data_IF_011391824573
#
_entry.id   IF_011391824573
#
_cell.length_a   1.000
_cell.length_b   1.000
_cell.length_c   1.000
_cell.angle_alpha   90.00
_cell.angle_beta   90.00
_cell.angle_gamma   90.00
#
_symmetry.space_group_name_H-M   'P 1'
#
loop_
_entity.id
_entity.type
_entity.pdbx_description
1 polymer ?
#
# COMPACT_ATOMS: atom_id res chain seq x y z
N UNK A 1 2.62 27.50 2.58
CA UNK A 1 2.08 26.16 1.82
C UNK A 1 1.97 25.38 2.91
N UNK A 2 1.28 24.27 2.94
CA UNK A 2 1.49 23.06 3.50
C UNK A 2 2.46 22.33 3.45
N UNK A 3 3.11 21.67 3.86
CA UNK A 3 4.39 20.77 3.40
C UNK A 3 3.76 19.56 2.81
N UNK A 4 3.57 19.72 1.57
CA UNK A 4 3.42 17.70 1.22
C UNK A 4 2.82 17.11 1.90
N UNK A 5 3.94 16.61 3.19
CA UNK A 5 3.24 15.53 3.97
C UNK A 5 1.86 15.64 4.84
N UNK A 6 1.11 16.99 4.74
CA UNK A 6 0.68 17.79 6.03
C UNK A 6 -0.90 17.62 4.99
N UNK A 7 -0.48 18.08 3.45
CA UNK A 7 -1.99 17.56 2.79
C UNK A 7 -1.98 15.93 2.48
N UNK A 8 -1.26 15.23 2.28
CA UNK A 8 -1.45 14.21 2.68
C UNK A 8 -1.48 12.91 3.72
N UNK A 9 -1.24 14.32 4.73
CA UNK A 9 -2.08 13.38 6.03
C UNK A 9 -3.53 13.77 6.21
N UNK A 10 -3.82 15.06 5.70
CA UNK A 10 -5.32 15.03 6.23
C UNK A 10 -6.35 13.77 4.82
N UNK A 11 -5.59 13.50 3.62
CA UNK A 11 -6.25 12.76 3.11
C UNK A 11 -6.13 11.66 3.70
N UNK A 12 -4.94 11.12 4.39
CA UNK A 12 -5.24 9.43 4.77
C UNK A 12 -5.87 9.79 6.37
N UNK A 13 -6.69 10.56 6.62
CA UNK A 13 -7.37 11.19 7.25
C UNK A 13 -8.49 10.62 7.16
N UNK A 14 -8.71 11.52 6.14
CA UNK A 14 -10.65 11.18 5.46
C UNK A 14 -10.73 9.63 5.13
N UNK A 15 -9.77 9.39 4.33
CA UNK A 15 -9.61 8.09 3.96
C UNK A 15 -10.68 7.13 4.84
N UNK A 16 -9.78 6.87 5.55
CA UNK A 16 -9.98 5.85 7.31
C UNK A 16 -10.20 4.51 6.62
N UNK A 17 -11.44 3.96 5.97
CA UNK A 17 -11.74 2.75 5.21
C UNK A 17 -12.06 2.70 4.12
N UNK A 18 -11.90 1.90 2.86
CA UNK A 18 -12.13 1.56 1.88
C UNK A 18 -12.26 -0.36 1.42
N UNK A 19 -13.37 -0.24 0.65
CA UNK A 19 -14.03 -1.86 0.44
C UNK A 19 -13.14 -2.43 -0.89
N UNK A 20 -12.43 -2.92 -0.72
CA UNK A 20 -11.45 -3.26 -1.74
C UNK A 20 -11.91 -5.01 -2.28
N UNK A 21 -12.06 -4.76 -3.93
CA UNK A 21 -12.85 -5.83 -4.83
C UNK A 21 -11.84 -7.08 -4.90
N UNK A 22 -10.46 -7.10 -4.66
CA UNK A 22 -9.46 -7.73 -4.90
C UNK A 22 -9.60 -8.84 -3.11
N UNK A 23 -9.56 -7.94 -2.45
CA UNK A 23 -9.49 -8.57 -1.03
C UNK A 23 -11.25 -9.21 -0.49
N UNK A 24 -11.94 -8.81 -1.43
CA UNK A 24 -13.97 -8.78 -0.77
C UNK A 24 -13.83 -8.60 0.59
N UNK A 25 -12.84 -7.63 1.42
CA UNK A 25 -13.18 -7.16 2.44
C UNK A 25 -12.63 -5.70 2.85
N UNK A 26 -12.97 -4.43 3.73
CA UNK A 26 -12.56 -3.49 4.32
C UNK A 26 -10.79 -3.75 4.26
N UNK A 27 -10.24 -2.54 3.58
CA UNK A 27 -8.91 -1.99 3.76
C UNK A 27 -8.74 -0.86 4.69
N UNK A 28 -8.21 -0.62 5.80
CA UNK A 28 -8.22 0.40 7.28
C UNK A 28 -6.93 0.68 6.95
N UNK A 29 -7.02 2.07 6.77
CA UNK A 29 -6.16 3.00 6.74
C UNK A 29 -5.33 3.83 8.33
N UNK A 30 -4.79 2.85 8.84
CA UNK A 30 -3.98 3.28 9.79
C UNK A 30 -2.55 3.65 10.29
N UNK A 31 -2.50 4.00 11.80
CA UNK A 31 -1.19 4.56 12.34
C UNK A 31 0.34 4.12 11.05
N UNK A 32 -0.08 2.80 11.43
CA UNK A 32 0.96 2.09 10.51
C UNK A 32 1.54 2.22 9.31
N UNK A 33 0.41 1.93 8.40
CA UNK A 33 0.83 2.38 7.08
C UNK A 33 0.96 4.05 6.78
N UNK A 34 0.37 4.94 7.47
CA UNK A 34 1.54 6.24 7.87
C UNK A 34 2.28 6.18 7.90
N UNK A 35 3.02 5.56 9.08
CA UNK A 35 4.68 5.53 9.28
C UNK A 35 4.99 5.09 8.27
N UNK A 36 5.14 3.88 7.47
CA UNK A 36 5.59 2.92 6.30
C UNK A 36 5.54 3.95 5.86
N UNK A 37 4.96 5.06 4.97
CA UNK A 37 5.32 5.87 3.93
C UNK A 37 6.73 6.74 4.07
N UNK A 38 7.03 7.00 5.48
CA UNK A 38 8.10 7.59 5.99
C UNK A 38 9.34 6.59 6.50
N UNK A 39 9.23 5.32 6.41
CA UNK A 39 10.27 4.59 7.23
C UNK A 39 9.75 3.37 6.86
N UNK A 40 11.28 2.80 6.86
CA UNK A 40 10.77 0.92 6.20
C UNK A 40 10.83 0.15 7.11
N UNK A 41 10.59 -1.34 6.93
CA UNK A 41 10.44 -2.25 7.66
C UNK A 41 10.80 -2.59 8.60
N UNK A 42 11.96 -2.31 8.50
CA UNK A 42 13.43 -1.96 9.85
C UNK A 42 13.24 -0.76 10.75
N UNK A 43 12.45 0.03 9.93
CA UNK A 43 12.10 1.60 11.17
C UNK A 43 13.26 1.95 10.67
N UNK A 44 14.20 2.92 9.68
CA UNK A 44 14.62 3.35 9.48
C UNK A 44 14.13 4.03 8.85
N UNK A 45 14.07 5.58 8.81
CA UNK A 45 13.68 6.63 7.75
C UNK A 45 14.40 6.55 6.58
N UNK A 46 13.24 6.60 5.23
CA UNK A 46 13.36 6.60 4.47
C UNK A 46 14.65 7.43 3.69
N UNK A 47 14.73 7.74 2.48
CA UNK A 47 15.39 8.74 1.81
C UNK A 47 14.68 9.60 1.93
N UNK A 48 14.73 10.77 1.61
CA UNK A 48 13.83 12.38 0.96
C UNK A 48 13.28 12.04 -0.06
N UNK A 49 14.07 11.65 -1.76
CA UNK A 49 13.70 11.10 -2.77
C UNK A 49 11.85 10.22 -2.46
N UNK A 50 11.89 8.81 -1.54
CA UNK A 50 11.85 8.13 -1.83
C UNK A 50 10.05 8.47 -1.07
N UNK A 51 10.13 8.90 0.04
CA UNK A 51 9.07 9.42 0.88
C UNK A 51 8.38 10.81 0.48
N UNK A 52 8.59 11.34 -0.28
CA UNK A 52 8.34 12.64 -1.62
C UNK A 52 7.93 11.17 -2.65
N UNK A 53 8.06 10.49 -3.31
CA UNK A 53 7.41 9.64 -3.90
C UNK A 53 6.46 8.94 -3.45
N UNK A 54 6.51 8.53 -2.81
CA UNK A 54 5.27 7.29 -1.88
C UNK A 54 3.97 8.50 -1.47
N UNK A 55 4.71 9.78 -1.07
CA UNK A 55 3.82 11.12 -0.92
C UNK A 55 2.57 11.20 -1.83
N UNK A 56 3.60 11.47 -2.96
CA UNK A 56 2.88 11.55 -4.26
C UNK A 56 2.07 10.44 -4.73
N UNK A 57 2.19 9.44 -4.48
CA UNK A 57 1.55 8.15 -5.01
C UNK A 57 0.21 7.89 -4.29
N UNK A 58 0.49 8.42 -3.26
CA UNK A 58 -0.62 8.03 -1.68
C UNK A 58 -2.01 8.80 -2.37
N UNK A 59 -2.26 9.60 -3.07
CA UNK A 59 -3.01 10.70 -3.50
C UNK A 59 -4.00 9.49 -4.43
N UNK A 60 -2.83 8.78 -5.08
CA UNK A 60 -4.19 7.54 -5.89
C UNK A 60 -4.74 6.35 -5.39
N UNK A 61 -4.08 6.05 -3.90
CA UNK A 61 -4.05 4.82 -3.29
C UNK A 61 -5.18 4.52 -3.10
N UNK A 62 -6.36 5.10 -2.95
CA UNK A 62 -7.85 4.99 -2.70
C UNK A 62 -8.38 4.59 -3.69
N UNK A 63 -8.09 4.71 -4.78
CA UNK A 63 -8.25 4.79 -6.50
C UNK A 63 -7.72 2.93 -6.42
N UNK A 64 -6.74 2.70 -6.35
CA UNK A 64 -6.06 1.52 -6.41
C UNK A 64 -6.60 0.08 -5.56
N UNK A 65 -6.90 0.68 -4.39
CA UNK A 65 -7.19 -0.12 -3.56
C UNK A 65 -8.98 -0.53 -4.21
N UNK A 66 -10.14 0.80 -4.25
CA UNK A 66 -11.05 0.62 -4.61
C UNK A 66 -11.44 -0.30 -6.10
N UNK A 67 -10.53 0.32 -7.02
CA UNK A 67 -10.77 -0.47 -8.33
C UNK A 67 -9.86 -1.76 -9.05
N UNK A 68 -9.20 -2.29 -7.94
CA UNK A 68 -8.19 -3.52 -8.16
C UNK A 68 -8.87 -4.64 -8.16
N UNK A 69 -8.86 -5.23 -9.19
CA UNK A 69 -10.15 -6.35 -9.17
C UNK A 69 -8.88 -8.11 -8.93
N UNK A 70 -7.76 -7.86 -8.39
CA UNK A 70 -6.82 -9.12 -8.56
C UNK A 70 -5.69 -8.80 -7.76
N UNK A 71 -5.32 -9.81 -6.68
CA UNK A 71 -3.98 -10.09 -6.05
C UNK A 71 -2.85 -10.63 -7.18
N UNK A 72 -2.13 -9.99 -7.12
CA UNK A 72 -0.99 -9.72 -8.31
C UNK A 72 0.23 -10.66 -7.63
N UNK A 73 0.60 -10.30 -6.31
CA UNK A 73 1.10 -11.40 -5.30
C UNK A 73 0.79 -11.34 -3.88
N UNK A 74 0.95 -12.52 -3.33
CA UNK A 74 0.93 -12.83 -2.12
C UNK A 74 2.02 -13.48 -1.28
N UNK A 75 2.53 -13.04 -0.33
CA UNK A 75 3.81 -13.36 0.41
C UNK A 75 3.08 -13.55 1.73
N UNK A 76 3.59 -14.64 2.73
CA UNK A 76 3.71 -14.59 3.83
C UNK A 76 4.60 -14.67 4.97
N UNK A 77 4.72 -14.39 6.13
CA UNK A 77 6.27 -13.84 6.60
C UNK A 77 6.43 -13.96 8.05
N UNK A 78 6.63 -13.30 9.33
CA UNK A 78 6.71 -12.98 10.86
C UNK A 78 7.12 -11.88 10.80
N UNK A 79 6.53 -11.74 12.03
CA UNK A 79 6.66 -10.40 12.10
C UNK A 79 6.93 -10.74 14.16
N UNK A 80 8.08 -10.01 14.38
CA UNK A 80 8.05 -9.28 15.98
C UNK A 80 6.91 -8.33 16.32
N UNK A 81 5.82 -8.76 17.68
CA UNK A 81 5.02 -8.19 18.19
C UNK A 81 6.17 -6.93 19.14
N UNK A 82 5.60 -6.31 19.71
CA UNK A 82 6.28 -5.22 20.89
C UNK A 82 6.67 -5.58 21.75
N UNK A 83 6.08 -7.03 22.29
CA UNK A 83 6.03 -8.07 23.50
C UNK A 83 6.87 -8.97 23.36
N UNK A 84 8.07 -9.01 21.79
CA UNK A 84 8.76 -9.79 21.84
C UNK A 84 8.12 -11.47 20.77
N UNK A 85 6.88 -11.42 21.29
CA UNK A 85 5.85 -12.71 20.63
C UNK A 85 6.24 -13.00 19.17
N UNK A 86 6.33 -13.60 18.36
CA UNK A 86 6.46 -13.60 16.88
C UNK A 86 4.85 -13.99 16.32
N UNK A 87 4.46 -13.21 15.30
CA UNK A 87 3.16 -13.52 14.64
C UNK A 87 3.23 -13.40 12.97
N UNK A 88 2.26 -14.31 12.42
CA UNK A 88 2.13 -14.69 11.02
C UNK A 88 1.70 -13.54 10.58
N UNK A 89 2.42 -13.11 9.47
CA UNK A 89 1.91 -11.55 8.74
C UNK A 89 1.66 -12.26 6.97
N UNK A 90 0.77 -11.84 6.75
CA UNK A 90 0.36 -11.76 5.22
C UNK A 90 0.67 -10.09 4.50
N UNK A 91 0.80 -10.26 3.14
CA UNK A 91 1.29 -9.02 2.21
C UNK A 91 0.44 -9.32 0.84
N UNK A 92 -0.12 -8.27 0.63
CA UNK A 92 -0.86 -8.81 -0.78
C UNK A 92 -0.74 -7.18 -1.61
N UNK A 93 -0.63 -7.60 -2.85
CA UNK A 93 0.09 -6.94 -3.75
C UNK A 93 -1.32 -6.35 -4.92
N UNK A 94 -1.72 -5.53 -4.69
CA UNK A 94 -2.82 -4.96 -5.80
C UNK A 94 -1.98 -3.83 -6.71
N UNK A 95 -2.38 -3.84 -7.97
CA UNK A 95 -1.76 -2.91 -8.73
C UNK A 95 -2.84 -1.87 -9.48
N UNK A 96 -2.67 -0.75 -10.26
CA UNK A 96 -3.23 -0.26 -10.92
C UNK A 96 -2.74 1.02 -11.71
N UNK A 97 -3.99 1.43 -12.99
CA UNK A 97 -2.89 2.36 -14.11
C UNK A 97 -3.60 3.24 -13.23
N UNK A 98 -3.19 4.62 -12.89
CA UNK A 98 -4.17 6.00 -12.91
C UNK A 98 -3.37 6.85 -13.13
N UNK A 99 -4.05 8.34 -13.37
CA UNK A 99 -3.88 9.39 -14.19
C UNK A 99 -3.61 9.42 -15.52
N UNK A 100 -4.36 8.98 -16.03
CA UNK A 100 -4.28 8.73 -17.61
C UNK A 100 -3.21 7.74 -18.05
N UNK A 101 -2.45 6.57 -17.42
CA UNK A 101 -1.20 5.86 -18.29
C UNK A 101 -0.20 6.12 -17.24
N UNK A 102 -0.22 7.49 -16.99
CA UNK A 102 1.20 8.32 -16.69
C UNK A 102 1.45 7.05 -14.67
N UNK A 103 0.58 6.78 -14.02
CA UNK A 103 1.53 5.83 -12.90
C UNK A 103 0.70 4.75 -12.60
N UNK A 104 1.88 3.62 -12.99
CA UNK A 104 1.20 2.70 -13.22
C UNK A 104 2.13 2.54 -11.03
N UNK A 105 1.11 1.73 -10.02
CA UNK A 105 1.12 2.16 -8.77
C UNK A 105 0.48 0.52 -7.91
N UNK A 106 1.61 0.22 -7.12
CA UNK A 106 1.12 -0.80 -6.56
C UNK A 106 0.99 -0.57 -5.28
N UNK A 107 -0.06 -0.86 -4.04
CA UNK A 107 -0.44 -0.74 -3.36
C UNK A 107 -0.16 -2.55 -2.11
N UNK A 108 0.56 -2.03 -0.93
CA UNK A 108 0.88 -3.32 -0.16
C UNK A 108 -0.07 -3.36 0.62
N UNK A 109 -1.21 -4.23 0.74
CA UNK A 109 -2.10 -4.42 2.10
C UNK A 109 -1.52 -5.36 2.95
N UNK A 110 -1.83 -5.20 4.14
CA UNK A 110 -1.34 -6.25 5.11
C UNK A 110 -2.38 -6.78 5.95
N UNK A 111 -2.02 -7.60 6.37
CA UNK A 111 -2.96 -8.88 7.57
C UNK A 111 -1.72 -9.52 8.69
N UNK A 112 -2.37 -9.23 9.60
CA UNK A 112 -1.68 -9.93 10.63
C UNK A 112 -2.26 -11.19 11.38
N UNK A 113 -2.03 -12.41 11.71
CA UNK A 113 -2.58 -12.82 12.24
C UNK A 113 -4.48 -12.85 11.43
N UNK A 114 -5.55 -12.90 12.21
CA UNK A 114 -6.88 -13.04 12.30
C UNK A 114 -7.45 -11.41 12.46
N UNK A 115 -6.30 -10.48 12.52
CA UNK A 115 -6.53 -9.13 12.20
C UNK A 115 -7.33 -8.46 11.60
N UNK A 116 -7.52 -7.03 10.96
CA UNK A 116 -7.77 -6.63 9.89
C UNK A 116 -6.74 -6.56 8.96
N UNK A 117 -6.93 -6.38 7.74
CA UNK A 117 -6.58 -5.68 6.42
C UNK A 117 -6.17 -4.15 6.58
N UNK A 118 -4.82 -3.98 6.59
CA UNK A 118 -4.61 -2.25 6.57
C UNK A 118 -3.86 -2.24 5.16
N UNK A 119 -3.81 -1.08 4.91
CA UNK A 119 -2.80 -0.07 4.24
C UNK A 119 -1.41 -0.15 4.73
N UNK A 120 -0.73 -0.77 4.19
CA UNK A 120 1.04 -0.92 4.68
C UNK A 120 1.64 -0.02 3.69
N UNK A 121 1.85 -0.02 2.25
CA UNK A 121 2.82 0.94 1.65
C UNK A 121 2.41 0.56 0.68
N UNK A 122 3.08 1.82 -0.23
CA UNK A 122 3.05 2.41 -2.03
C UNK A 122 3.84 1.93 -2.58
N UNK A 123 4.08 1.72 -4.05
CA UNK A 123 5.43 2.10 -5.05
C UNK A 123 4.89 2.03 -6.44
N UNK A 124 5.61 2.21 -6.81
CA UNK A 124 5.92 2.50 -8.26
C UNK A 124 5.84 0.58 -8.74
N UNK A 125 4.62 0.41 -9.46
CA UNK A 125 4.90 -0.91 -10.20
C UNK A 125 5.99 -1.22 -10.76
N UNK A 126 6.11 -1.92 -10.26
CA UNK A 126 8.41 -2.52 -10.92
C UNK A 126 7.82 -3.45 -12.50
N UNK A 127 8.99 -3.41 -13.73
CA UNK A 127 8.75 -3.51 -14.83
C UNK A 127 8.28 -4.69 -14.73
N UNK A 128 8.96 -5.85 -14.18
CA UNK A 128 8.57 -7.03 -14.00
C UNK A 128 7.18 -7.44 -13.95
N UNK A 129 6.43 -6.64 -12.49
CA UNK A 129 5.03 -6.46 -12.54
C UNK A 129 4.13 -6.26 -13.37
N UNK A 130 4.63 -5.11 -14.17
CA UNK A 130 3.95 -4.56 -15.66
C UNK A 130 3.97 -5.97 -16.64
N UNK A 131 4.79 -6.24 -16.95
CA UNK A 131 4.96 -7.07 -18.00
C UNK A 131 3.91 -8.39 -17.72
N UNK A 132 3.92 -8.82 -16.73
CA UNK A 132 3.17 -10.40 -16.14
C UNK A 132 1.66 -9.43 -16.26
N UNK A 133 1.68 -8.18 -15.82
CA UNK A 133 0.33 -7.71 -15.37
C UNK A 133 -0.65 -8.14 -17.08
N UNK A 134 0.28 -7.21 -18.02
CA UNK A 134 0.25 -7.03 -19.14
C UNK A 134 -0.41 -8.55 -20.47
N UNK A 135 0.58 -9.47 -19.66
CA UNK A 135 0.72 -10.98 -20.10
C UNK A 135 -1.07 -11.50 -19.95
N UNK A 136 -0.90 -11.44 -18.36
CA UNK A 136 -2.62 -11.49 -17.95
C UNK A 136 -4.01 -10.91 -18.43
N UNK A 137 -3.43 -9.81 -19.25
CA UNK A 137 -4.83 -8.99 -19.78
C UNK A 137 -5.64 -8.45 -18.60
N UNK A 138 -4.47 -7.56 -17.29
CA UNK A 138 -5.19 -7.23 -16.35
C UNK A 138 -4.70 -5.51 -16.56
N UNK A 139 -4.24 -5.42 -17.91
CA UNK A 139 -3.44 -3.95 -18.09
C UNK A 139 -3.97 -3.88 -19.57
#
# INVERSE_FOLDING_TARGET
MPSLKKEIYLIYKKVRTIKSPAIKQKVIFNRYGWIHLSFDSRGHRRSSRDRRLRFNLFRYSHEVVRNSKHIIKETEGTIKSKRGKERSVKYYEIASICNDGKNHITVIIRKIEDGNYHFWSIRRTSTKTKKALKEEGLF
#
